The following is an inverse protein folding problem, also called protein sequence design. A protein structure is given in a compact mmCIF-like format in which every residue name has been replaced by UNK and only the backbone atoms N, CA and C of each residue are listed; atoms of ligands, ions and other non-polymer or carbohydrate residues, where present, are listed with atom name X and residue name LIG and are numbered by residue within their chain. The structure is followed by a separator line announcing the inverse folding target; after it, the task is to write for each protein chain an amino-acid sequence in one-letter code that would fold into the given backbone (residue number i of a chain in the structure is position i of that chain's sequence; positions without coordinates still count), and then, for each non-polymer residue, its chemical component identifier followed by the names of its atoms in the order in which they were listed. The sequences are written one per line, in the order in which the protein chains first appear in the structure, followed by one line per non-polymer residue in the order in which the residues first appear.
data_IF_708941988991
#
_entry.id   IF_708941988991
#
_cell.length_a   1.000
_cell.length_b   1.000
_cell.length_c   1.000
_cell.angle_alpha   90.00
_cell.angle_beta   90.00
_cell.angle_gamma   90.00
#
_symmetry.space_group_name_H-M   'P 1'
#
loop_
_entity.id
_entity.type
_entity.pdbx_description
1 polymer ?
#
# COMPACT_ATOMS: atom_id res chain seq x y z
N UNK A 1 -23.47 2.87 22.16
CA UNK A 1 -22.59 2.94 21.79
C UNK A 1 -21.47 3.17 22.30
N UNK A 2 -20.76 2.69 22.90
CA UNK A 2 -19.58 3.05 23.46
C UNK A 2 -18.13 3.35 22.62
N UNK A 3 -17.14 3.89 23.10
CA UNK A 3 -15.70 3.30 22.31
C UNK A 3 -15.27 2.05 22.20
N UNK A 4 -16.08 1.06 23.32
CA UNK A 4 -15.73 -0.56 23.72
C UNK A 4 -16.23 -1.05 22.26
N UNK A 5 -17.75 -0.80 22.10
CA UNK A 5 -18.67 -1.24 20.80
C UNK A 5 -17.78 -0.82 20.03
N UNK A 6 -17.38 0.17 19.44
CA UNK A 6 -16.72 0.74 18.62
C UNK A 6 -15.34 -0.09 17.77
N UNK A 7 -14.57 -0.30 19.16
CA UNK A 7 -13.50 -0.86 18.93
C UNK A 7 -13.45 -2.60 18.60
N UNK A 8 -14.82 -2.86 18.89
CA UNK A 8 -14.60 -4.19 18.93
C UNK A 8 -15.39 -4.35 17.68
N UNK A 9 -16.32 -3.95 16.94
CA UNK A 9 -16.90 -3.74 15.36
C UNK A 9 -15.69 -3.81 14.86
N UNK A 10 -14.55 -2.57 14.76
CA UNK A 10 -13.06 -2.81 13.97
C UNK A 10 -12.49 -4.28 14.06
N UNK A 11 -12.10 -4.42 15.31
CA UNK A 11 -11.50 -5.56 15.43
C UNK A 11 -11.83 -7.14 14.73
N UNK A 12 -13.81 -7.18 14.74
CA UNK A 12 -14.04 -8.47 13.86
C UNK A 12 -13.96 -8.30 12.87
N UNK A 13 -13.98 -7.00 11.89
CA UNK A 13 -14.10 -6.92 10.57
C UNK A 13 -13.07 -7.23 10.41
N UNK A 14 -11.33 -6.86 10.68
CA UNK A 14 -9.95 -7.29 10.67
C UNK A 14 -10.31 -8.81 10.42
N UNK A 15 -10.88 -9.52 11.56
CA UNK A 15 -10.72 -10.71 11.55
C UNK A 15 -11.26 -11.66 10.85
N UNK A 16 -12.47 -10.97 10.16
CA UNK A 16 -13.58 -11.84 9.33
C UNK A 16 -13.81 -11.44 8.16
N UNK A 17 -13.05 -9.75 7.75
CA UNK A 17 -12.98 -9.47 6.07
C UNK A 17 -12.09 -10.14 5.39
N UNK A 18 -11.80 -10.33 3.80
CA UNK A 18 -11.14 -10.10 3.18
C UNK A 18 -10.13 -9.72 2.94
N UNK A 19 -10.39 -8.24 3.65
CA UNK A 19 -9.27 -7.33 3.84
C UNK A 19 -8.77 -6.96 5.14
N UNK A 20 -7.56 -6.67 5.11
CA UNK A 20 -6.90 -6.44 6.81
C UNK A 20 -5.88 -5.40 6.56
N UNK A 21 -6.31 -4.16 5.67
CA UNK A 21 -4.94 -2.91 6.05
C UNK A 21 -5.47 -1.85 6.83
N UNK A 22 -4.79 -0.97 7.22
CA UNK A 22 -4.20 0.07 7.91
C UNK A 22 -4.82 1.52 6.62
N UNK A 23 -5.31 2.09 6.37
CA UNK A 23 -5.23 3.02 5.32
C UNK A 23 -5.29 4.69 5.91
N UNK A 24 -4.76 5.76 5.09
CA UNK A 24 -5.11 7.00 5.68
C UNK A 24 -5.26 7.74 4.29
N UNK A 25 -6.19 8.70 4.50
CA UNK A 25 -6.48 9.82 3.00
C UNK A 25 -5.88 10.60 2.77
N UNK A 26 -4.89 10.78 1.80
CA UNK A 26 -4.35 11.70 1.28
C UNK A 26 -4.49 12.41 0.16
N UNK A 27 -4.48 14.01 0.34
CA UNK A 27 -4.65 14.73 -1.02
C UNK A 27 -3.35 14.00 -2.27
N UNK A 28 -3.86 13.57 -3.47
CA UNK A 28 -3.20 13.11 -4.78
C UNK A 28 -3.09 14.15 -5.98
N UNK A 29 -1.84 14.04 -6.92
CA UNK A 29 -2.13 14.92 -8.03
C UNK A 29 -3.12 14.55 -8.94
N UNK A 30 -3.53 13.61 -9.04
CA UNK A 30 -4.26 12.56 -9.75
C UNK A 30 -5.22 11.39 -9.15
N UNK A 31 -6.08 10.62 -10.02
CA UNK A 31 -6.62 9.57 -9.45
C UNK A 31 -5.79 8.22 -9.41
N UNK A 32 -5.34 7.58 -8.93
CA UNK A 32 -5.04 6.31 -8.75
C UNK A 32 -5.93 4.54 -8.60
N UNK A 33 -5.37 3.84 -9.18
CA UNK A 33 -5.88 2.39 -9.46
C UNK A 33 -5.70 1.84 -8.02
N UNK A 34 -6.21 1.24 -7.18
CA UNK A 34 -5.81 0.43 -6.20
C UNK A 34 -5.15 -0.74 -6.76
N UNK A 35 -3.81 -0.92 -6.04
CA UNK A 35 -2.36 -1.63 -6.00
C UNK A 35 -1.53 -0.72 -6.57
N UNK A 36 -1.68 0.50 -7.39
CA UNK A 36 -0.41 1.20 -7.58
C UNK A 36 0.80 1.78 -6.00
N UNK A 37 1.67 1.37 -5.93
CA UNK A 37 2.86 1.96 -5.12
C UNK A 37 3.04 3.41 -5.40
N UNK A 38 2.80 4.36 -5.19
CA UNK A 38 2.88 5.58 -4.86
C UNK A 38 3.79 6.34 -3.35
N UNK A 39 4.02 7.87 -3.55
CA UNK A 39 5.56 8.03 -2.64
C UNK A 39 4.83 9.73 -2.39
N UNK A 40 5.86 10.20 -1.34
CA UNK A 40 5.51 11.24 -0.73
C UNK A 40 5.69 12.34 -2.20
N UNK A 41 5.28 13.21 -2.43
CA UNK A 41 5.76 14.25 -3.71
C UNK A 41 4.41 14.69 -4.64
N UNK A 42 5.07 15.20 -5.87
CA UNK A 42 4.60 15.76 -6.63
C UNK A 42 4.42 17.40 -6.32
N UNK A 43 2.78 17.41 -6.55
CA UNK A 43 2.40 18.73 -6.58
C UNK A 43 1.31 18.82 -5.27
N UNK A 44 1.01 17.99 -4.97
CA UNK A 44 0.41 17.33 -3.73
C UNK A 44 1.10 16.80 -2.84
N UNK A 45 0.26 15.85 -1.55
CA UNK A 45 1.09 14.91 -1.04
C UNK A 45 1.32 13.27 -1.53
N UNK A 46 0.66 12.90 -2.47
CA UNK A 46 0.90 11.73 -3.21
C UNK A 46 0.99 11.98 -4.68
N UNK A 47 1.86 11.02 -4.56
CA UNK A 47 2.19 11.08 -6.48
C UNK A 47 2.34 9.73 -6.88
N UNK A 48 2.64 8.68 -8.08
CA UNK A 48 3.10 7.71 -8.27
C UNK A 48 4.44 7.60 -7.85
N UNK A 49 4.98 6.28 -7.84
CA UNK A 49 6.42 6.25 -7.43
C UNK A 49 6.85 5.75 -8.19
N UNK A 50 7.64 6.64 -9.45
CA UNK A 50 7.82 6.92 -10.32
C UNK A 50 9.64 6.20 -10.51
N UNK A 51 10.45 5.92 -9.47
CA UNK A 51 12.08 5.70 -9.30
C UNK A 51 11.64 4.25 -8.59
N UNK A 52 12.60 3.48 -9.43
CA UNK A 52 12.79 2.33 -8.32
C UNK A 52 13.77 2.63 -7.24
N UNK A 53 13.64 1.84 -6.08
CA UNK A 53 13.91 1.95 -5.44
C UNK A 53 13.96 3.16 -4.41
N UNK A 54 12.33 3.85 -4.89
CA UNK A 54 12.12 5.13 -4.27
C UNK A 54 12.21 4.90 -2.70
N UNK A 55 12.96 6.33 -2.01
CA UNK A 55 12.91 6.17 -0.41
C UNK A 55 12.09 7.12 -0.03
N UNK A 56 10.82 7.99 -0.81
CA UNK A 56 10.33 8.54 -0.07
C UNK A 56 8.78 8.08 -0.68
N UNK A 57 8.74 6.64 -1.00
CA UNK A 57 7.31 5.57 -0.94
C UNK A 57 6.98 6.04 0.38
N UNK A 58 5.59 6.17 -0.05
CA UNK A 58 4.21 5.93 0.84
C UNK A 58 3.42 4.69 1.31
N UNK A 59 3.17 3.94 0.26
CA UNK A 59 2.49 2.80 0.41
C UNK A 59 1.93 2.36 -0.88
N UNK A 60 0.63 2.25 -0.85
CA UNK A 60 -0.02 0.85 -2.07
C UNK A 60 -1.29 1.98 -1.20
N UNK A 61 -2.03 1.77 -2.98
CA UNK A 61 -3.48 2.41 -2.81
C UNK A 61 -4.06 1.06 -2.48
N UNK A 62 -5.30 1.69 -1.84
CA UNK A 62 -5.94 0.18 -0.71
C UNK A 62 -7.64 0.24 -1.90
N UNK A 63 -7.95 -0.61 -2.27
CA UNK A 63 -9.66 -0.83 -2.66
C UNK A 63 -10.50 -0.92 -1.40
N UNK A 64 -10.29 -1.53 -0.41
CA UNK A 64 -11.05 -1.30 0.83
C UNK A 64 -10.43 -1.99 1.97
N UNK A 65 -10.14 -0.91 2.34
CA UNK A 65 -9.22 -0.77 3.81
C UNK A 65 -10.45 -0.98 5.18
N UNK A 66 -9.65 -2.02 5.89
CA UNK A 66 -10.39 -2.65 7.08
C UNK A 66 -10.69 -1.33 8.19
N UNK A 67 -9.94 -0.33 7.84
CA UNK A 67 -9.75 0.60 8.64
C UNK A 67 -9.23 2.01 7.91
N UNK A 68 -10.41 3.15 7.99
CA UNK A 68 -9.88 4.14 7.02
C UNK A 68 -9.76 5.58 8.30
N UNK A 69 -8.17 6.09 8.02
CA UNK A 69 -7.96 7.30 8.59
C UNK A 69 -8.09 8.64 7.64
N UNK A 70 -8.33 9.53 8.66
CA UNK A 70 -8.56 10.62 7.39
C UNK A 70 -9.84 11.15 6.80
N UNK A 71 -10.71 10.37 6.91
CA UNK A 71 -11.83 10.02 6.33
C UNK A 71 -12.74 11.56 5.46
N UNK A 72 -12.41 12.16 6.23
CA UNK A 72 -13.12 13.68 6.25
C UNK A 72 -12.26 14.57 5.10
N UNK A 73 -11.30 13.93 4.62
CA UNK A 73 -10.12 15.12 4.09
C UNK A 73 -11.39 15.25 2.69
N UNK A 74 -11.48 17.11 2.05
CA UNK A 74 -11.57 17.40 0.85
C UNK A 74 -11.03 16.98 -0.22
N UNK A 75 -11.03 16.64 -1.21
CA UNK A 75 -9.71 16.80 -1.79
C UNK A 75 -9.98 16.49 -3.52
N UNK A 76 -9.66 17.48 -4.50
CA UNK A 76 -10.06 17.15 -5.95
C UNK A 76 -9.68 15.67 -6.25
N UNK A 77 -8.58 15.16 -6.04
CA UNK A 77 -8.11 13.11 -5.77
C UNK A 77 -7.88 13.04 -4.65
N UNK A 78 -8.11 11.82 -3.84
CA UNK A 78 -7.90 11.36 -2.51
C UNK A 78 -7.46 10.18 -3.13
N UNK A 79 -6.34 9.76 -2.36
CA UNK A 79 -5.63 8.79 -2.19
C UNK A 79 -5.53 7.86 -0.73
N UNK A 80 -5.83 6.53 -1.42
CA UNK A 80 -6.52 6.28 0.46
C UNK A 80 -5.13 4.96 -0.02
N UNK A 81 -4.72 5.05 0.83
CA UNK A 81 -2.66 4.82 1.17
C UNK A 81 -2.91 3.54 2.38
N UNK A 82 -2.43 2.59 2.26
CA UNK A 82 -2.60 1.44 2.99
C UNK A 82 -0.78 1.78 3.75
N UNK A 83 -1.03 1.71 4.93
CA UNK A 83 0.25 2.06 5.41
C UNK A 83 0.60 0.82 6.26
N UNK A 84 -0.09 -0.02 6.71
CA UNK A 84 0.40 -1.33 7.09
C UNK A 84 -1.21 -2.45 6.65
N UNK A 85 -0.75 -3.71 6.96
CA UNK A 85 -1.41 -4.64 6.90
C UNK A 85 -1.18 -4.92 5.31
N UNK A 86 -2.60 -5.95 5.33
CA UNK A 86 -2.63 -7.07 3.54
C UNK A 86 -2.91 -6.13 2.66
N UNK A 87 -1.98 -5.81 1.49
CA UNK A 87 -2.84 -5.46 0.20
C UNK A 87 -2.68 -5.64 -0.58
N UNK A 88 -3.82 -5.66 -1.82
CA UNK A 88 -3.05 -6.60 -3.36
C UNK A 88 -2.57 -5.14 -4.19
N UNK A 89 -1.20 -5.66 -4.50
CA UNK A 89 -0.08 -4.80 -5.10
C UNK A 89 0.12 -5.09 -6.44
N UNK A 90 0.15 -4.24 -7.68
CA UNK A 90 1.16 -4.13 -8.87
C UNK A 90 2.44 -4.24 -8.51
N UNK A 91 2.69 -5.39 -8.98
CA UNK A 91 4.39 -6.09 -9.34
C UNK A 91 4.71 -6.40 -10.76
N UNK A 92 6.09 -6.20 -10.58
CA UNK A 92 6.96 -6.15 -11.86
C UNK A 92 7.64 -7.26 -11.46
N UNK A 93 8.28 -8.37 -12.60
CA UNK A 93 9.31 -9.24 -12.13
C UNK A 93 8.83 -10.90 -11.41
N UNK A 94 10.05 -11.19 -10.85
CA UNK A 94 9.80 -13.25 -10.36
C UNK A 94 9.72 -12.12 -8.38
N UNK A 95 8.99 -13.04 -7.56
CA UNK A 95 8.86 -12.29 -6.20
C UNK A 95 8.57 -14.03 -5.64
N UNK A 96 9.65 -13.61 -4.59
CA UNK A 96 9.58 -14.88 -3.51
C UNK A 96 8.63 -15.11 -2.26
N UNK A 97 7.57 -15.92 -2.11
CA UNK A 97 6.78 -15.74 -0.87
C UNK A 97 8.05 -14.86 0.68
N UNK A 98 7.67 -14.19 1.02
CA UNK A 98 8.53 -13.40 2.17
C UNK A 98 9.69 -12.67 1.98
N UNK A 99 9.10 -11.86 0.03
CA UNK A 99 10.48 -11.26 -0.07
C UNK A 99 10.23 -10.17 0.20
N UNK A 100 11.41 -9.02 0.31
CA UNK A 100 11.24 -7.55 0.60
C UNK A 100 11.12 -6.83 -0.80
N UNK A 101 9.78 -5.79 -0.60
CA UNK A 101 9.24 -5.29 -1.94
C UNK A 101 9.72 -4.08 -1.76
N UNK A 102 9.82 -3.10 -2.99
CA UNK A 102 10.59 -2.08 -2.90
C UNK A 102 9.96 -1.28 -4.34
N UNK A 103 9.88 -0.29 -4.85
CA UNK A 103 9.53 0.28 -5.72
C UNK A 103 9.94 0.02 -6.97
N UNK A 104 9.32 -0.54 -8.12
CA UNK A 104 9.82 -0.81 -9.41
C UNK A 104 10.08 0.12 -9.94
N UNK A 105 9.24 1.15 -10.04
CA UNK A 105 9.04 2.35 -10.44
C UNK A 105 7.39 2.21 -11.92
N UNK A 106 6.97 3.15 -11.95
CA UNK A 106 5.46 3.26 -13.14
C UNK A 106 4.48 2.74 -11.91
N UNK A 107 4.47 2.69 -10.31
CA UNK A 107 3.73 2.65 -9.71
C UNK A 107 3.62 1.23 -9.21
N UNK A 108 4.44 0.54 -10.19
CA UNK A 108 4.78 -1.43 -9.89
C UNK A 108 5.32 -1.00 -8.09
N UNK A 109 5.57 -2.76 -8.03
CA UNK A 109 6.78 -3.21 -6.57
C UNK A 109 7.45 -4.53 -7.14
N UNK A 110 8.24 -4.70 -6.86
CA UNK A 110 9.20 -5.62 -7.32
C UNK A 110 10.25 -6.01 -5.68
N UNK A 111 10.50 -7.49 -6.13
CA UNK A 111 11.44 -7.72 -4.98
C UNK A 111 12.90 -7.11 -5.28
N UNK A 112 13.72 -7.44 -4.01
CA UNK A 112 15.06 -6.98 -3.78
C UNK A 112 15.35 -7.80 -3.05
N UNK A 113 16.99 -8.57 -2.81
CA UNK A 113 17.27 -8.92 -1.70
C UNK A 113 18.10 -8.20 -0.52
N UNK A 114 18.84 -7.08 -1.01
CA UNK A 114 19.20 -6.01 -0.57
C UNK A 114 18.77 -4.45 -0.48
N UNK A 115 17.39 -4.62 -0.47
CA UNK A 115 16.89 -3.10 -0.36
C UNK A 115 17.96 -2.19 0.76
N UNK A 116 17.78 -0.40 0.44
CA UNK A 116 18.27 0.30 1.05
C UNK A 116 17.63 0.75 1.98
N UNK A 117 17.98 1.53 2.78
CA UNK A 117 17.07 1.82 4.06
C UNK A 117 16.00 2.86 3.34
N UNK A 118 14.65 2.93 4.21
CA UNK A 118 13.76 3.62 3.96
C UNK A 118 13.31 3.61 2.37
N UNK A 119 13.85 2.15 1.69
CA UNK A 119 12.95 2.46 0.42
C UNK A 119 11.87 1.13 0.69
N UNK A 120 11.86 -0.25 1.96
CA UNK A 120 11.17 -1.36 1.40
C UNK A 120 9.44 -0.99 2.29
N UNK A 121 8.59 -1.38 1.03
CA UNK A 121 7.15 -1.01 0.93
C UNK A 121 6.53 -2.00 2.47
N UNK A 122 6.68 -3.73 2.02
CA UNK A 122 6.65 -4.54 2.79
C UNK A 122 7.58 -5.57 2.57
N UNK A 123 6.47 -6.92 2.73
CA UNK A 123 6.94 -8.30 2.01
C UNK A 123 5.81 -9.32 1.28
N UNK A 124 6.09 -9.80 0.19
CA UNK A 124 5.27 -11.08 -0.33
C UNK A 124 4.59 -11.54 0.51
N UNK A 125 3.20 -11.67 -0.08
CA UNK A 125 2.46 -12.75 0.70
C UNK A 125 2.41 -14.33 0.14
N UNK A 126 3.13 -14.29 -1.50
CA UNK A 126 2.73 -15.14 -2.57
C UNK A 126 3.78 -15.27 -3.37
N UNK A 127 4.20 -16.58 -4.36
CA UNK A 127 5.21 -16.31 -5.08
C UNK A 127 4.44 -15.85 -6.47
N UNK A 128 5.22 -15.22 -7.32
CA UNK A 128 5.12 -14.56 -8.43
C UNK A 128 6.33 -15.00 -9.55
N UNK A 129 5.84 -15.60 -10.37
CA UNK A 129 6.76 -15.53 -11.93
C UNK A 129 6.66 -14.97 -13.26
N UNK A 130 5.74 -14.13 -13.01
CA UNK A 130 5.26 -13.28 -14.41
C UNK A 130 6.03 -12.33 -14.41
N UNK A 131 5.47 -11.24 -15.62
CA UNK A 131 6.54 -10.05 -16.16
C UNK A 131 5.89 -8.90 -15.61
N UNK A 132 4.48 -8.99 -15.42
CA UNK A 132 3.74 -7.79 -14.16
C UNK A 132 2.03 -8.65 -13.95
N UNK A 133 1.85 -8.37 -12.70
CA UNK A 133 0.65 -8.42 -11.86
C UNK A 133 0.31 -8.39 -10.96
N UNK A 134 -0.95 -8.87 -10.66
CA UNK A 134 -1.05 -8.23 -8.88
C UNK A 134 -0.79 -8.97 -7.88
N UNK A 135 -0.17 -8.89 -6.63
CA UNK A 135 -0.19 -10.28 -5.72
C UNK A 135 -0.56 -9.33 -4.58
N UNK A 136 -0.82 -10.00 -3.07
CA UNK A 136 -0.89 -9.58 -1.99
C UNK A 136 0.21 -9.78 -1.21
N UNK A 137 0.86 -8.60 -0.55
CA UNK A 137 1.50 -7.84 0.23
C UNK A 137 1.27 -7.76 1.65
N UNK A 138 2.07 -8.03 2.53
CA UNK A 138 1.69 -7.27 3.51
C UNK A 138 2.62 -5.85 3.99
N UNK A 139 2.24 -4.76 3.89
CA UNK A 139 2.86 -3.45 3.79
C UNK A 139 3.10 -3.13 5.43
N UNK A 140 4.31 -2.70 5.67
CA UNK A 140 4.81 -1.89 6.98
C UNK A 140 5.86 -1.42 6.41
N UNK A 141 6.47 -0.65 7.29
CA UNK A 141 7.27 0.68 7.82
C UNK A 141 8.58 -0.65 8.07
N UNK A 142 9.74 -0.27 7.38
CA UNK A 142 10.47 -1.08 7.76
C UNK A 142 12.20 -0.42 7.98
#
# INVERSE_FOLDING_TARGET
GSTSSYFNQIFAQATTALYADLAEVYEADTDYAPGTVVSFGGSKEITVSATEGDPTVAGVISANPSYLMNNGLTADHRAIVALTGRVHTSVTGAVTKGAMMISAGHGHARASAAPAMGTVIGKALENFDGESGIIEIVVGRM
#
